data_IF_585156153444
#
_entry.id   IF_585156153444
#
_cell.length_a   1.000
_cell.length_b   1.000
_cell.length_c   1.000
_cell.angle_alpha   90.00
_cell.angle_beta   90.00
_cell.angle_gamma   90.00
#
_symmetry.space_group_name_H-M   'P 1'
#
loop_
_entity.id
_entity.type
_entity.pdbx_description
1 polymer ?
#
# COMPACT_ATOMS: atom_id res chain seq x y z
N UNK A 1 13.75 -18.45 -7.35
CA UNK A 1 13.41 -17.89 -5.63
C UNK A 1 12.66 -17.48 -5.00
N UNK A 2 12.43 -18.48 -4.11
CA UNK A 2 11.22 -18.52 -3.15
C UNK A 2 11.45 -17.31 -2.62
N UNK A 3 10.56 -16.27 -2.50
CA UNK A 3 9.81 -14.89 -2.25
C UNK A 3 9.15 -15.16 -0.92
N UNK A 4 10.01 -15.37 0.37
CA UNK A 4 8.87 -15.48 1.51
C UNK A 4 8.27 -13.99 1.54
N UNK A 5 6.93 -14.07 2.25
CA UNK A 5 6.16 -12.59 2.50
C UNK A 5 7.51 -11.87 3.53
N UNK A 6 6.62 -10.52 2.93
CA UNK A 6 7.30 -9.21 3.67
C UNK A 6 7.15 -9.89 4.99
N UNK A 7 8.22 -9.42 5.81
CA UNK A 7 9.16 -9.25 6.97
C UNK A 7 8.60 -8.21 7.90
N UNK A 8 7.74 -7.08 7.09
CA UNK A 8 7.09 -6.34 7.66
C UNK A 8 5.60 -6.18 7.65
N UNK A 9 5.17 -7.28 6.76
CA UNK A 9 3.66 -7.75 7.04
C UNK A 9 3.29 -7.57 8.70
N UNK A 10 1.76 -6.99 8.83
CA UNK A 10 1.37 -7.04 10.17
C UNK A 10 0.54 -7.66 10.08
N UNK A 11 -1.00 -7.45 8.68
CA UNK A 11 -1.76 -8.70 8.47
C UNK A 11 -1.54 -9.37 7.44
N UNK A 12 -2.23 -10.69 6.82
CA UNK A 12 -1.90 -11.33 6.30
C UNK A 12 -3.62 -11.89 5.99
N UNK A 13 -3.99 -12.34 4.99
CA UNK A 13 -5.42 -13.14 4.57
C UNK A 13 -5.10 -14.45 5.06
N UNK A 14 -6.66 -15.60 4.90
CA UNK A 14 -5.86 -16.71 4.41
C UNK A 14 -5.42 -16.69 3.09
N UNK A 15 -5.21 -18.07 2.67
CA UNK A 15 -5.34 -18.12 0.75
C UNK A 15 -6.42 -18.40 0.22
N UNK A 16 -6.95 -17.44 -0.87
CA UNK A 16 -8.31 -17.80 -1.73
C UNK A 16 -8.22 -17.53 -3.39
N UNK A 17 -8.82 -18.35 -3.49
CA UNK A 17 -9.00 -18.56 -5.08
C UNK A 17 -9.27 -17.39 -5.62
N UNK A 18 -8.92 -16.42 -6.38
CA UNK A 18 -9.20 -15.27 -7.16
C UNK A 18 -9.37 -15.84 -8.34
N UNK A 19 -9.31 -15.93 -9.35
CA UNK A 19 -9.48 -16.29 -10.96
C UNK A 19 -9.39 -17.72 -11.83
N UNK A 20 -8.80 -18.16 -11.26
CA UNK A 20 -8.36 -19.68 -12.09
C UNK A 20 -8.29 -20.92 -11.48
N UNK A 21 -8.60 -22.23 -11.29
CA UNK A 21 -8.51 -23.03 -10.77
C UNK A 21 -7.26 -23.26 -9.35
N UNK A 22 -6.15 -22.72 -9.87
CA UNK A 22 -4.98 -22.98 -9.42
C UNK A 22 -4.32 -21.70 -8.85
N UNK A 23 -5.11 -20.23 -9.04
CA UNK A 23 -4.58 -18.59 -8.82
C UNK A 23 -5.35 -18.68 -6.77
N UNK A 24 -4.21 -18.89 -6.23
CA UNK A 24 -4.42 -18.94 -4.51
C UNK A 24 -3.77 -17.93 -4.64
N UNK A 25 -4.64 -16.61 -3.65
CA UNK A 25 -3.59 -15.68 -2.86
C UNK A 25 -3.82 -15.05 -1.77
N UNK A 26 -2.73 -14.66 -1.20
CA UNK A 26 -3.66 -13.85 -0.10
C UNK A 26 -2.98 -12.50 0.27
N UNK A 27 -3.64 -12.16 0.77
CA UNK A 27 -3.70 -9.99 0.69
C UNK A 27 -2.47 -10.18 2.12
N UNK A 28 -1.70 -8.94 2.25
CA UNK A 28 -0.67 -8.41 3.14
C UNK A 28 -1.12 -7.09 3.11
N UNK A 29 -1.09 -6.57 4.73
CA UNK A 29 -0.93 -4.72 4.91
C UNK A 29 0.45 -5.03 5.40
N UNK A 30 1.26 -3.63 5.14
CA UNK A 30 2.71 -3.80 5.99
C UNK A 30 2.07 -2.41 6.95
N UNK A 31 3.58 -2.10 7.49
CA UNK A 31 3.33 -1.30 8.75
C UNK A 31 3.99 0.12 8.55
N UNK A 32 3.55 0.37 6.81
CA UNK A 32 4.25 1.35 6.18
C UNK A 32 2.82 2.56 6.14
N UNK A 33 2.42 2.97 6.73
CA UNK A 33 1.19 3.90 6.71
C UNK A 33 1.49 5.15 6.92
N UNK A 34 1.49 6.38 6.33
CA UNK A 34 1.63 7.53 6.28
C UNK A 34 -0.13 8.53 5.92
N UNK A 35 0.09 9.29 7.15
CA UNK A 35 -1.53 10.06 6.47
C UNK A 35 -0.50 11.91 6.71
N UNK A 36 -1.48 12.61 5.59
CA UNK A 36 -1.29 13.79 5.39
C UNK A 36 -2.50 14.21 5.55
N UNK A 37 -2.00 15.34 6.34
CA UNK A 37 -3.51 16.45 6.99
C UNK A 37 -3.57 17.42 5.62
N UNK A 38 -4.43 17.41 5.27
CA UNK A 38 -4.84 18.88 4.31
C UNK A 38 -5.24 19.67 4.95
N UNK A 39 -6.18 20.66 4.15
CA UNK A 39 -6.63 21.95 4.66
C UNK A 39 -7.63 21.55 6.05
N UNK A 40 -6.98 22.87 7.14
CA UNK A 40 -7.63 21.74 8.46
C UNK A 40 -9.37 22.95 8.48
N UNK A 41 -9.74 23.78 7.52
CA UNK A 41 -11.02 24.18 7.36
C UNK A 41 -11.89 23.55 6.47
N UNK A 42 -11.05 22.37 5.59
CA UNK A 42 -11.86 21.83 4.77
C UNK A 42 -12.05 20.33 4.65
N UNK A 43 -11.00 19.98 5.62
CA UNK A 43 -10.98 18.42 6.51
C UNK A 43 -10.45 17.61 5.17
N UNK A 44 -9.13 18.37 4.85
CA UNK A 44 -8.54 17.35 3.99
C UNK A 44 -7.46 16.42 4.41
N UNK A 45 -7.82 14.88 4.05
CA UNK A 45 -7.07 13.95 4.81
C UNK A 45 -6.50 12.99 3.83
N UNK A 46 -5.32 12.63 3.37
CA UNK A 46 -4.57 11.46 2.39
C UNK A 46 -3.97 10.35 3.37
N UNK A 47 -4.31 8.81 3.22
CA UNK A 47 -3.51 8.57 3.93
C UNK A 47 -2.49 7.55 2.71
N UNK A 48 -1.81 6.88 2.55
CA UNK A 48 -0.78 5.95 2.12
C UNK A 48 -0.48 5.10 2.39
N UNK A 49 -1.05 3.39 1.92
CA UNK A 49 -0.19 2.27 2.46
C UNK A 49 0.27 1.41 1.60
N UNK A 50 1.33 0.89 1.94
CA UNK A 50 2.16 -0.36 1.17
C UNK A 50 0.86 -1.73 1.72
N UNK A 51 0.61 -2.14 0.99
CA UNK A 51 -0.31 -3.96 0.89
C UNK A 51 0.08 -4.75 -0.22
N UNK A 52 -0.38 -5.69 -0.60
CA UNK A 52 0.03 -6.62 -1.92
C UNK A 52 -0.43 -8.09 -1.83
N UNK A 53 0.13 -8.74 -2.72
CA UNK A 53 -0.76 -10.02 -2.80
C UNK A 53 0.60 -10.99 -3.13
N UNK A 54 0.31 -12.19 -2.88
CA UNK A 54 1.32 -13.42 -2.67
C UNK A 54 0.55 -14.88 -3.34
N UNK A 55 1.28 -15.17 -4.39
CA UNK A 55 0.73 -16.03 -4.79
C UNK A 55 0.71 -17.50 -4.33
N UNK A 56 0.23 -18.55 -4.29
CA UNK A 56 1.26 -19.83 -3.61
C UNK A 56 2.38 -20.45 -3.82
N UNK A 57 2.31 -20.12 -5.02
CA UNK A 57 4.01 -20.36 -5.52
C UNK A 57 5.12 -19.51 -5.18
N UNK A 58 4.73 -18.74 -3.93
CA UNK A 58 6.00 -18.20 -3.94
C UNK A 58 6.35 -16.40 -4.56
N UNK A 59 5.22 -16.50 -6.00
CA UNK A 59 5.33 -14.74 -6.25
C UNK A 59 4.71 -13.54 -5.11
N UNK A 60 5.38 -12.54 -4.45
CA UNK A 60 4.85 -11.64 -4.48
C UNK A 60 4.73 -10.20 -5.35
N UNK A 61 3.64 -9.51 -5.13
CA UNK A 61 3.43 -8.10 -5.68
C UNK A 61 3.35 -7.23 -5.00
N UNK A 62 3.74 -6.13 -4.55
CA UNK A 62 3.66 -5.27 -3.62
C UNK A 62 3.18 -3.91 -4.15
N UNK A 63 1.78 -3.16 -3.76
CA UNK A 63 1.34 -1.62 -4.38
C UNK A 63 1.17 -0.61 -3.36
N UNK A 64 1.20 0.41 -3.69
CA UNK A 64 0.90 1.64 -2.67
C UNK A 64 -0.42 2.21 -3.16
N UNK A 65 -1.03 1.98 -2.24
CA UNK A 65 -2.41 2.55 -2.29
C UNK A 65 -2.43 3.87 -1.90
N UNK A 66 -2.93 4.93 -2.70
CA UNK A 66 -3.88 6.35 -1.72
C UNK A 66 -4.70 6.59 -1.76
N UNK A 67 -5.61 6.83 -0.39
CA UNK A 67 -6.80 6.92 -0.05
C UNK A 67 -7.12 8.63 0.48
N UNK A 68 -8.01 9.41 -0.20
CA UNK A 68 -7.24 10.88 -0.02
C UNK A 68 -8.95 11.27 -0.46
N UNK A 69 -9.12 12.42 0.64
CA UNK A 69 -10.45 13.20 0.61
C UNK A 69 -10.45 14.86 1.23
N UNK A 70 -11.21 15.41 0.72
CA UNK A 70 -11.34 16.94 1.33
C UNK A 70 -10.46 17.82 0.22
N UNK A 71 -9.85 18.95 0.89
CA UNK A 71 -9.11 19.97 0.03
C UNK A 71 -7.75 19.98 0.39
N UNK A 72 -6.67 20.42 -0.12
CA UNK A 72 -5.11 20.49 -0.06
C UNK A 72 -4.38 21.66 -1.06
N UNK A 73 -4.01 22.29 0.04
CA UNK A 73 -3.29 23.79 -0.64
C UNK A 73 -1.98 22.78 -1.23
N UNK A 74 -1.67 23.50 -2.02
CA UNK A 74 -0.32 23.36 -3.28
C UNK A 74 0.74 22.97 -1.95
N UNK A 75 0.94 23.77 -1.01
CA UNK A 75 2.56 22.90 -0.16
C UNK A 75 1.91 21.43 0.03
N UNK A 76 1.04 21.09 0.87
CA UNK A 76 0.50 19.74 0.82
C UNK A 76 0.45 18.76 -0.35
N UNK A 77 -0.14 19.25 -1.52
CA UNK A 77 0.01 18.51 -2.43
C UNK A 77 1.28 17.45 -2.90
N UNK A 78 2.12 18.70 -2.68
CA UNK A 78 3.54 18.53 -2.70
C UNK A 78 4.48 17.74 -1.72
N UNK A 79 4.27 17.85 -0.60
CA UNK A 79 4.55 16.23 0.50
C UNK A 79 4.12 15.17 0.64
N UNK A 80 2.33 15.16 -0.27
CA UNK A 80 2.01 14.09 -0.59
C UNK A 80 2.69 13.26 -1.69
N UNK A 81 3.08 14.56 -2.42
CA UNK A 81 3.90 13.18 -4.20
C UNK A 81 4.63 12.98 -3.58
N UNK A 82 5.30 13.65 -2.37
CA UNK A 82 7.41 13.51 -2.03
C UNK A 82 6.76 12.02 -1.22
N UNK A 83 5.73 11.69 -0.20
CA UNK A 83 5.62 10.59 0.32
C UNK A 83 5.59 9.42 -0.66
N UNK A 84 4.43 9.64 -1.30
CA UNK A 84 4.05 8.66 -2.99
C UNK A 84 5.29 7.92 -3.32
N UNK A 85 6.56 8.80 -3.79
CA UNK A 85 7.70 9.12 -4.31
C UNK A 85 8.81 7.99 -3.64
N UNK A 86 8.36 8.04 -2.22
CA UNK A 86 9.21 7.40 -0.88
C UNK A 86 8.90 6.13 -0.90
N UNK A 87 7.67 6.18 -0.67
CA UNK A 87 6.83 4.70 -0.88
C UNK A 87 7.12 3.62 -2.24
N UNK A 88 7.16 4.56 -3.59
CA UNK A 88 7.53 3.79 -4.67
C UNK A 88 9.02 2.98 -4.41
N UNK A 89 9.99 3.86 -4.05
CA UNK A 89 11.32 3.30 -3.47
C UNK A 89 10.92 1.83 -2.96
N UNK A 90 10.06 2.12 -2.19
CA UNK A 90 9.94 0.65 -1.07
C UNK A 90 9.25 -0.43 -1.84
N UNK A 91 8.86 -0.20 -2.91
CA UNK A 91 8.71 -0.83 -4.15
C UNK A 91 9.77 -1.82 -4.58
N UNK A 92 10.80 -1.15 -4.73
CA UNK A 92 11.86 -1.69 -5.86
C UNK A 92 13.08 -2.30 -4.96
N UNK A 93 12.83 -2.22 -3.66
CA UNK A 93 13.86 -2.49 -2.46
C UNK A 93 13.86 -4.09 -1.93
#
# INVERSE_FOLDING_TARGET
MTTSTPTDALYMSDWELINHPDDYRRHYITGHKVTVTGDPDLGGTASLNVQGEQDQHGHVTRYVYLDGSGAFTAAQLRTLAAECLNMADQLDG
#
